data_IF_066945897255
#
_entry.id   IF_066945897255
#
_cell.length_a   1.000
_cell.length_b   1.000
_cell.length_c   1.000
_cell.angle_alpha   90.00
_cell.angle_beta   90.00
_cell.angle_gamma   90.00
#
_symmetry.space_group_name_H-M   'P 1'
#
loop_
_entity.id
_entity.type
_entity.pdbx_description
1 polymer ?
#
# COMPACT_ATOMS: atom_id res chain seq x y z
N UNK A 1 24.04 -24.28 -15.78
CA UNK A 1 23.25 -22.92 -16.55
C UNK A 1 21.79 -22.33 -15.52
N UNK A 2 22.35 -21.25 -14.95
CA UNK A 2 21.38 -20.23 -14.14
C UNK A 2 20.43 -19.70 -14.45
N UNK A 3 20.54 -19.10 -15.75
CA UNK A 3 19.50 -18.89 -16.96
C UNK A 3 19.99 -17.86 -17.49
N UNK A 4 19.53 -17.66 -18.89
CA UNK A 4 20.04 -16.77 -20.26
C UNK A 4 19.03 -15.56 -20.03
N UNK A 5 20.33 -14.34 -19.78
CA UNK A 5 19.80 -12.78 -19.86
C UNK A 5 20.11 -12.46 -21.63
N UNK A 6 18.78 -12.03 -22.01
CA UNK A 6 18.92 -11.51 -23.40
C UNK A 6 18.28 -9.82 -23.51
N UNK A 7 18.74 -9.11 -24.25
CA UNK A 7 18.92 -7.94 -24.51
C UNK A 7 18.68 -7.53 -25.43
N UNK A 8 17.61 -6.61 -25.98
CA UNK A 8 17.33 -6.80 -27.42
C UNK A 8 16.88 -4.76 -27.17
N UNK A 9 17.53 -4.57 -28.76
CA UNK A 9 17.71 -2.98 -28.92
C UNK A 9 16.19 -2.67 -29.37
N UNK A 10 15.92 -1.35 -30.00
CA UNK A 10 14.93 -0.80 -30.35
C UNK A 10 15.40 -0.31 -31.75
N UNK A 11 16.59 -0.20 -31.43
CA UNK A 11 17.27 0.25 -33.33
C UNK A 11 17.86 -0.84 -33.75
N UNK A 12 18.05 -0.97 -35.10
CA UNK A 12 18.94 -2.04 -35.73
C UNK A 12 20.41 -1.65 -36.48
N UNK A 13 21.11 -1.54 -35.34
CA UNK A 13 22.64 -1.65 -35.11
C UNK A 13 23.10 -3.02 -33.87
N UNK A 14 24.27 -3.37 -34.44
CA UNK A 14 24.97 -4.23 -33.70
C UNK A 14 25.50 -3.24 -32.03
N UNK A 15 25.63 -4.38 -31.21
CA UNK A 15 25.98 -3.82 -30.28
C UNK A 15 27.71 -3.80 -30.11
N UNK A 16 28.44 -2.85 -29.16
CA UNK A 16 29.37 -2.45 -29.42
C UNK A 16 30.32 -3.55 -28.41
N UNK A 17 31.84 -3.30 -28.25
CA UNK A 17 32.55 -4.37 -27.77
C UNK A 17 32.39 -3.96 -25.57
N UNK A 18 32.23 -2.71 -25.36
CA UNK A 18 31.96 -1.76 -24.28
C UNK A 18 30.31 -2.83 -24.04
N UNK A 19 29.50 -2.33 -24.70
CA UNK A 19 28.20 -2.95 -24.47
C UNK A 19 28.38 -4.93 -24.28
N UNK A 20 28.87 -4.86 -24.87
CA UNK A 20 29.19 -6.54 -24.52
C UNK A 20 29.61 -6.97 -23.43
N UNK A 21 30.93 -6.24 -23.08
CA UNK A 21 31.44 -6.51 -22.11
C UNK A 21 30.48 -5.84 -20.68
N UNK A 22 30.02 -4.97 -20.85
CA UNK A 22 29.00 -4.90 -19.46
C UNK A 22 27.93 -5.86 -19.53
N UNK A 23 27.13 -6.12 -20.50
CA UNK A 23 26.04 -7.50 -20.26
C UNK A 23 26.72 -8.42 -19.73
N UNK A 24 28.19 -9.12 -20.37
CA UNK A 24 28.95 -9.73 -19.41
C UNK A 24 29.15 -10.11 -18.24
N UNK A 25 29.73 -8.45 -17.78
CA UNK A 25 30.08 -8.52 -16.53
C UNK A 25 28.62 -8.53 -15.36
N UNK A 26 27.22 -8.13 -15.96
CA UNK A 26 25.83 -8.16 -15.84
C UNK A 26 25.83 -9.63 -15.30
N UNK A 27 25.70 -10.30 -15.95
CA UNK A 27 25.31 -11.64 -16.36
C UNK A 27 26.28 -12.58 -15.22
N UNK A 28 27.64 -11.99 -15.19
CA UNK A 28 27.98 -12.95 -14.13
C UNK A 28 27.74 -12.50 -12.64
N UNK A 29 27.38 -11.40 -12.51
CA UNK A 29 26.95 -10.70 -11.20
C UNK A 29 25.60 -11.36 -10.82
N UNK A 30 24.34 -11.39 -11.55
CA UNK A 30 23.29 -12.10 -11.69
C UNK A 30 23.56 -13.01 -11.17
N UNK A 31 23.95 -14.29 -11.78
CA UNK A 31 24.03 -15.41 -12.06
C UNK A 31 25.09 -15.65 -10.25
N UNK A 32 25.85 -15.11 -9.86
CA UNK A 32 26.55 -14.81 -8.28
C UNK A 32 25.36 -15.00 -7.50
N UNK A 33 24.31 -13.69 -7.53
CA UNK A 33 23.19 -13.35 -6.85
C UNK A 33 22.17 -14.58 -6.41
N UNK A 34 21.98 -14.94 -8.00
CA UNK A 34 20.99 -16.22 -7.69
C UNK A 34 21.14 -17.51 -7.39
N UNK A 35 23.00 -17.66 -7.22
CA UNK A 35 23.40 -18.75 -6.64
C UNK A 35 23.60 -18.70 -5.10
N UNK A 36 23.67 -17.31 -5.00
CA UNK A 36 23.51 -17.04 -3.19
C UNK A 36 22.03 -17.58 -2.75
N UNK A 37 20.92 -16.83 -3.35
CA UNK A 37 19.75 -17.08 -3.12
C UNK A 37 18.88 -18.49 -3.55
N UNK A 38 19.81 -18.95 -3.89
CA UNK A 38 19.32 -20.72 -3.84
C UNK A 38 20.00 -21.31 -2.99
N UNK A 39 21.59 -21.04 -2.32
CA UNK A 39 21.84 -22.08 -1.61
C UNK A 39 21.51 -21.16 0.24
N UNK A 40 20.65 -20.13 -0.24
CA UNK A 40 20.20 -19.25 1.09
C UNK A 40 18.63 -20.57 1.04
N UNK A 41 18.30 -21.33 0.28
CA UNK A 41 16.64 -21.71 0.38
C UNK A 41 16.14 -20.58 -0.26
N UNK A 42 16.19 -19.41 -0.84
CA UNK A 42 15.37 -18.30 -0.99
C UNK A 42 14.44 -18.71 -2.36
N UNK A 43 15.28 -19.72 -3.14
CA UNK A 43 14.94 -20.04 -4.05
C UNK A 43 14.51 -21.11 -4.07
N UNK A 44 12.85 -21.53 -3.08
CA UNK A 44 12.32 -23.35 -3.57
C UNK A 44 12.22 -23.13 -4.74
N UNK A 45 12.01 -24.73 -5.30
CA UNK A 45 11.26 -25.31 -6.69
C UNK A 45 10.04 -24.37 -6.83
N UNK A 46 9.28 -23.31 -7.31
CA UNK A 46 8.38 -22.81 -7.97
C UNK A 46 8.28 -23.14 -9.17
N UNK A 47 7.36 -23.56 -9.67
CA UNK A 47 7.07 -23.73 -11.26
C UNK A 47 6.99 -22.52 -11.86
N UNK A 48 8.48 -22.65 -12.69
CA UNK A 48 8.28 -21.00 -13.30
C UNK A 48 7.88 -21.16 -14.08
N UNK A 49 6.74 -22.13 -14.49
CA UNK A 49 6.32 -22.57 -16.22
C UNK A 49 5.09 -21.34 -16.72
N UNK A 50 4.93 -20.62 -15.63
CA UNK A 50 4.28 -19.74 -16.17
C UNK A 50 4.76 -18.16 -15.68
N UNK A 51 5.65 -17.35 -16.59
CA UNK A 51 5.61 -16.01 -16.20
C UNK A 51 4.47 -15.12 -16.14
N UNK A 52 4.71 -14.67 -14.73
CA UNK A 52 3.67 -13.62 -14.60
C UNK A 52 4.05 -12.46 -15.70
N UNK A 53 3.27 -11.43 -16.12
CA UNK A 53 3.10 -10.48 -16.84
C UNK A 53 3.28 -8.95 -16.31
N UNK A 54 3.82 -8.13 -16.16
CA UNK A 54 3.79 -7.07 -15.22
C UNK A 54 4.41 -5.79 -16.59
N UNK A 55 3.26 -4.89 -15.85
CA UNK A 55 4.17 -3.37 -16.08
C UNK A 55 4.83 -3.05 -16.00
N UNK A 56 5.95 -2.38 -16.06
CA UNK A 56 7.51 -1.70 -15.37
C UNK A 56 6.58 -0.56 -14.93
N UNK A 57 6.44 -0.31 -13.53
CA UNK A 57 6.41 1.49 -13.07
C UNK A 57 7.58 2.51 -13.15
N UNK A 58 9.16 1.69 -12.59
CA UNK A 58 10.09 2.21 -12.38
C UNK A 58 11.49 1.21 -13.12
N UNK A 59 12.35 1.84 -13.54
CA UNK A 59 13.73 1.30 -14.01
C UNK A 59 14.13 0.60 -13.10
N UNK A 60 14.98 -0.55 -12.85
CA UNK A 60 15.68 -1.12 -12.06
C UNK A 60 15.23 -2.94 -11.55
N UNK A 61 16.19 -3.38 -11.12
CA UNK A 61 15.93 -5.00 -10.28
C UNK A 61 16.14 -4.57 -9.31
N UNK A 62 15.03 -5.05 -9.01
CA UNK A 62 15.40 -5.89 -6.89
C UNK A 62 15.36 -7.11 -6.73
N UNK A 63 15.95 -7.61 -5.57
CA UNK A 63 16.49 -8.97 -5.14
C UNK A 63 16.52 -9.14 -3.67
N UNK A 64 15.36 -8.90 -2.91
CA UNK A 64 15.39 -9.44 -1.86
C UNK A 64 14.06 -10.28 -1.35
N UNK A 65 14.27 -10.28 0.28
CA UNK A 65 12.39 -11.71 0.37
C UNK A 65 11.52 -10.21 0.13
N UNK A 66 10.19 -11.33 -0.45
CA UNK A 66 9.08 -10.84 -0.18
C UNK A 66 8.35 -10.59 0.92
N UNK A 67 8.03 -9.23 0.94
CA UNK A 67 7.13 -9.04 2.24
C UNK A 67 5.45 -9.02 1.65
N UNK A 68 4.86 -9.54 1.51
CA UNK A 68 3.31 -9.97 1.60
C UNK A 68 2.42 -8.89 2.17
N UNK A 69 2.17 -8.08 2.04
CA UNK A 69 1.24 -7.00 2.92
C UNK A 69 -0.32 -7.25 2.82
N UNK A 70 -0.87 -7.73 3.85
CA UNK A 70 -2.20 -8.01 3.41
C UNK A 70 -2.89 -6.82 4.82
N UNK A 71 -4.15 -6.08 4.71
CA UNK A 71 -4.66 -6.06 5.69
C UNK A 71 -5.60 -6.86 6.59
N UNK A 72 -5.21 -6.84 7.87
CA UNK A 72 -5.86 -8.06 8.90
C UNK A 72 -7.30 -8.21 8.48
N UNK A 73 -8.14 -7.19 8.37
CA UNK A 73 -9.40 -7.11 8.12
C UNK A 73 -9.58 -6.26 7.18
N UNK A 74 -10.28 -6.23 5.59
CA UNK A 74 -10.37 -5.94 4.46
C UNK A 74 -11.80 -4.93 5.37
N UNK A 75 -11.91 -4.29 4.68
CA UNK A 75 -13.40 -3.23 4.21
C UNK A 75 -14.36 -4.22 4.10
N UNK A 76 -13.99 -5.05 2.83
CA UNK A 76 -14.99 -5.79 2.05
C UNK A 76 -15.82 -6.77 3.15
N UNK A 77 -14.67 -7.02 4.21
CA UNK A 77 -14.81 -8.67 5.16
C UNK A 77 -15.64 -8.38 6.00
N UNK A 78 -16.22 -6.69 5.96
CA UNK A 78 -16.84 -6.53 7.55
C UNK A 78 -18.76 -6.43 7.16
N UNK A 79 -19.43 -7.44 7.92
CA UNK A 79 -20.75 -7.61 7.67
C UNK A 79 -21.21 -6.16 8.79
N UNK A 80 -22.01 -5.44 8.13
CA UNK A 80 -22.63 -4.18 8.94
C UNK A 80 -23.77 -4.72 10.14
N UNK A 81 -23.84 -4.00 11.45
CA UNK A 81 -24.26 -4.06 12.21
C UNK A 81 -24.41 -3.01 13.04
N UNK A 82 -25.85 -3.16 14.22
CA UNK A 82 -26.37 -2.64 14.70
C UNK A 82 -25.96 -2.83 16.47
N UNK A 83 -26.30 -1.23 17.40
CA UNK A 83 -25.46 -1.47 18.68
C UNK A 83 -26.75 -0.31 19.20
N UNK A 84 -26.94 -0.94 20.38
CA UNK A 84 -27.85 0.19 21.44
C UNK A 84 -26.95 0.99 22.36
N UNK A 85 -25.33 0.39 22.35
CA UNK A 85 -24.66 1.10 22.78
C UNK A 85 -24.00 2.42 22.08
N UNK A 86 -24.83 3.44 21.58
CA UNK A 86 -24.41 4.15 20.33
C UNK A 86 -23.56 5.44 20.86
N UNK A 87 -23.80 5.74 22.03
CA UNK A 87 -22.90 6.57 22.69
C UNK A 87 -21.45 6.07 23.23
N UNK A 88 -21.10 4.87 23.05
CA UNK A 88 -19.41 4.26 23.27
C UNK A 88 -19.13 4.08 22.02
N UNK A 89 -19.97 3.64 20.78
CA UNK A 89 -19.68 3.88 19.29
C UNK A 89 -19.28 5.00 19.24
N UNK A 90 -19.93 6.09 19.17
CA UNK A 90 -19.72 7.27 18.78
C UNK A 90 -18.28 7.57 19.40
N UNK A 91 -17.87 7.33 20.69
CA UNK A 91 -16.89 7.41 21.76
C UNK A 91 -15.28 7.25 20.65
N UNK A 92 -15.65 5.69 20.65
CA UNK A 92 -15.14 4.98 20.05
C UNK A 92 -14.48 5.32 18.60
N UNK A 93 -15.41 6.09 17.79
CA UNK A 93 -15.10 6.73 16.75
C UNK A 93 -14.53 7.64 16.87
N UNK A 94 -14.51 8.66 17.78
CA UNK A 94 -14.27 10.23 17.83
C UNK A 94 -12.28 9.70 18.37
N UNK A 95 -12.36 8.94 19.12
CA UNK A 95 -11.46 7.99 19.23
C UNK A 95 -10.35 7.98 18.38
N UNK A 96 -10.56 6.75 17.31
CA UNK A 96 -10.47 6.27 16.50
C UNK A 96 -9.74 7.48 14.91
N UNK A 97 -11.28 8.37 15.06
CA UNK A 97 -10.38 9.67 14.05
C UNK A 97 -9.49 10.20 14.42
N UNK A 98 -8.68 10.79 16.08
CA UNK A 98 -8.08 11.49 16.36
C UNK A 98 -6.70 10.68 16.58
N UNK A 99 -6.95 9.02 16.40
CA UNK A 99 -5.52 8.17 16.44
C UNK A 99 -5.51 8.42 14.76
N UNK A 100 -5.80 8.36 13.77
CA UNK A 100 -5.73 8.43 12.78
C UNK A 100 -4.82 9.29 12.11
N UNK A 101 -5.63 10.64 12.58
CA UNK A 101 -5.15 11.85 12.35
C UNK A 101 -3.45 11.91 12.72
N UNK A 102 -3.62 11.78 14.36
CA UNK A 102 -2.08 11.81 14.45
C UNK A 102 -1.50 11.02 13.78
N UNK A 103 -1.58 10.04 13.81
CA UNK A 103 -0.82 8.70 12.81
C UNK A 103 -0.57 9.45 11.39
N UNK A 104 -1.24 9.96 10.53
CA UNK A 104 -1.03 10.98 9.60
C UNK A 104 -0.42 12.07 9.38
N UNK A 105 -0.07 12.63 10.66
CA UNK A 105 0.87 13.42 10.81
C UNK A 105 1.94 13.04 11.12
N UNK A 106 2.44 12.35 11.53
CA UNK A 106 3.51 11.89 11.94
C UNK A 106 4.32 10.80 10.82
N UNK A 107 3.19 10.46 10.19
CA UNK A 107 4.00 9.53 8.73
C UNK A 107 4.31 10.65 7.95
N UNK A 108 3.30 11.98 7.52
CA UNK A 108 3.63 12.83 7.08
C UNK A 108 5.12 13.51 7.07
N UNK A 109 5.18 13.99 8.57
CA UNK A 109 6.90 14.47 8.90
C UNK A 109 7.91 13.08 8.22
N UNK A 110 7.25 12.23 8.42
CA UNK A 110 9.03 10.79 8.40
C UNK A 110 8.64 11.02 6.57
N UNK A 111 7.68 10.71 6.09
CA UNK A 111 8.10 10.92 4.49
C UNK A 111 8.43 12.46 4.30
N UNK A 112 8.30 13.26 4.58
CA UNK A 112 9.28 14.52 4.39
C UNK A 112 10.31 14.39 4.35
N UNK A 113 10.74 13.97 5.59
CA UNK A 113 12.77 13.30 5.53
C UNK A 113 13.00 12.70 4.67
N UNK A 114 12.29 11.89 3.64
CA UNK A 114 12.78 10.71 2.75
C UNK A 114 12.48 10.68 1.64
N UNK A 115 11.77 12.07 1.29
CA UNK A 115 10.80 11.92 -0.45
C UNK A 115 11.07 13.35 -0.30
N UNK A 116 10.53 13.79 -1.89
CA UNK A 116 10.12 15.14 -2.26
C UNK A 116 9.32 15.84 -1.25
N UNK A 117 9.16 17.26 -1.65
CA UNK A 117 7.99 18.08 -1.11
C UNK A 117 6.23 17.67 -1.87
N UNK A 118 6.45 17.16 -3.49
CA UNK A 118 5.19 16.89 -3.99
C UNK A 118 4.59 15.79 -3.42
N UNK A 119 5.67 14.83 -3.03
CA UNK A 119 5.03 13.04 -2.33
C UNK A 119 4.34 13.57 -1.27
N UNK A 120 4.68 14.75 -0.14
CA UNK A 120 4.06 14.76 0.67
C UNK A 120 2.86 15.55 0.62
N UNK A 121 2.32 16.05 -0.55
CA UNK A 121 1.42 16.20 -0.47
C UNK A 121 0.02 15.54 -0.37
N UNK A 122 -0.09 14.50 -0.68
CA UNK A 122 -0.84 13.35 -0.35
C UNK A 122 -1.29 13.05 0.94
N UNK A 123 -0.57 13.13 1.98
CA UNK A 123 -1.40 13.08 3.38
C UNK A 123 -2.23 14.39 3.84
N UNK A 124 -1.63 15.31 3.20
CA UNK A 124 -2.98 16.87 3.11
C UNK A 124 -4.37 16.48 2.86
N UNK A 125 -4.32 15.65 1.70
CA UNK A 125 -5.58 15.37 0.98
C UNK A 125 -6.20 14.18 2.35
N UNK A 126 -5.53 13.45 2.50
CA UNK A 126 -6.30 12.74 3.59
C UNK A 126 -6.38 12.93 4.86
N UNK A 127 -5.82 13.71 5.56
CA UNK A 127 -6.05 14.98 6.15
C UNK A 127 -7.18 15.82 6.19
N UNK A 128 -7.43 16.14 4.84
CA UNK A 128 -8.58 16.60 4.45
C UNK A 128 -10.16 15.99 4.36
N UNK A 129 -9.43 14.81 3.58
CA UNK A 129 -10.68 14.10 3.83
C UNK A 129 -11.21 13.39 5.18
N UNK A 130 -10.39 13.43 6.28
CA UNK A 130 -10.67 13.02 7.18
C UNK A 130 -11.30 14.10 8.29
N UNK A 131 -10.88 15.46 7.66
CA UNK A 131 -11.78 16.59 8.12
C UNK A 131 -12.99 17.15 7.67
N UNK A 132 -13.45 16.69 6.02
CA UNK A 132 -14.46 16.83 5.91
C UNK A 132 -15.79 16.79 6.29
N UNK A 133 -16.14 17.37 6.67
CA UNK A 133 -17.93 17.08 7.12
C UNK A 133 -18.84 16.71 5.91
N UNK A 134 -18.49 16.44 4.81
CA UNK A 134 -19.23 15.54 3.83
C UNK A 134 -18.80 13.89 4.25
N UNK A 135 -17.47 13.91 4.75
CA UNK A 135 -17.56 12.19 5.23
C UNK A 135 -17.46 11.49 6.50
N UNK A 136 -17.23 12.46 7.51
CA UNK A 136 -17.18 12.38 8.68
C UNK A 136 -18.30 12.14 9.41
N UNK A 137 -19.17 13.69 9.30
CA UNK A 137 -20.73 14.07 9.73
C UNK A 137 -21.59 12.55 9.73
N UNK A 138 -21.53 11.95 8.08
CA UNK A 138 -22.25 10.97 8.07
C UNK A 138 -22.09 9.54 8.84
N UNK A 139 -20.98 9.71 8.98
CA UNK A 139 -20.16 8.50 9.29
C UNK A 139 -21.30 8.66 11.06
N UNK A 140 -20.80 9.61 11.84
CA UNK A 140 -21.50 9.99 13.65
C UNK A 140 -22.73 10.21 13.08
N UNK A 141 -23.71 10.35 11.92
CA UNK A 141 -25.18 10.25 12.00
C UNK A 141 -25.49 8.81 11.97
N UNK A 142 -24.89 8.24 11.06
CA UNK A 142 -25.53 6.83 11.14
C UNK A 142 -24.78 5.77 12.58
N UNK A 143 -24.44 6.24 13.10
CA UNK A 143 -23.91 5.45 14.69
C UNK A 143 -25.01 6.72 15.71
N UNK A 144 -25.08 7.94 15.76
CA UNK A 144 -25.84 8.24 17.03
C UNK A 144 -27.11 8.57 16.66
N UNK A 145 -27.61 8.68 15.21
CA UNK A 145 -29.19 8.35 14.76
C UNK A 145 -29.46 7.27 14.22
N UNK A 146 -29.08 6.17 13.56
CA UNK A 146 -29.28 4.92 13.15
C UNK A 146 -29.17 3.57 13.57
N UNK A 147 -27.96 3.94 14.92
CA UNK A 147 -27.52 2.81 16.14
C UNK A 147 -26.44 1.85 15.07
N UNK A 148 -25.87 2.41 14.26
CA UNK A 148 -24.77 1.51 13.69
C UNK A 148 -23.69 1.31 14.26
N UNK A 149 -22.99 0.28 14.70
CA UNK A 149 -21.42 0.48 15.27
C UNK A 149 -20.37 1.48 14.36
N UNK A 150 -19.72 1.70 15.15
CA UNK A 150 -18.58 2.25 14.71
C UNK A 150 -18.21 1.91 13.50
N UNK A 151 -17.58 0.90 13.14
CA UNK A 151 -17.25 -0.09 12.00
C UNK A 151 -18.15 -0.15 11.02
N UNK A 152 -19.35 -0.80 11.31
CA UNK A 152 -20.22 -0.73 10.50
C UNK A 152 -20.69 0.47 9.46
N UNK A 153 -20.70 2.39 10.32
CA UNK A 153 -20.81 3.09 9.99
C UNK A 153 -19.98 3.65 8.88
N UNK A 154 -18.96 3.51 9.17
CA UNK A 154 -17.28 3.21 8.26
C UNK A 154 -17.40 3.12 7.39
N UNK A 155 -17.95 1.96 7.31
CA UNK A 155 -17.56 1.26 5.78
C UNK A 155 -19.21 1.35 5.17
N UNK A 156 -20.08 1.25 5.38
CA UNK A 156 -21.28 2.19 4.88
C UNK A 156 -21.10 3.23 3.68
N UNK A 157 -20.56 4.49 4.48
CA UNK A 157 -19.99 5.49 4.33
C UNK A 157 -19.17 5.62 3.31
N UNK A 158 -18.08 4.75 3.46
CA UNK A 158 -16.51 4.48 2.56
C UNK A 158 -17.33 3.64 1.94
N UNK A 159 -18.25 3.03 1.26
CA UNK A 159 -18.42 2.46 0.41
C UNK A 159 -19.48 3.19 -0.71
N UNK A 160 -20.29 3.51 -0.31
CA UNK A 160 -21.31 4.77 -1.16
C UNK A 160 -19.66 6.25 -1.40
N UNK A 161 -19.32 6.71 -1.30
CA UNK A 161 -17.90 7.32 -1.46
C UNK A 161 -17.13 6.69 -2.96
N UNK A 162 -16.73 5.50 -2.25
CA UNK A 162 -15.81 4.73 -3.31
C UNK A 162 -17.22 4.36 -4.51
N UNK A 163 -17.96 4.08 -4.16
CA UNK A 163 -18.78 4.01 -5.46
C UNK A 163 -19.24 5.20 -6.08
N UNK A 164 -19.60 6.09 -5.40
CA UNK A 164 -19.63 7.19 -6.40
C UNK A 164 -18.09 7.50 -6.94
N UNK A 165 -17.36 7.99 -6.37
CA UNK A 165 -15.71 8.30 -7.28
C UNK A 165 -15.87 7.27 -8.33
N UNK A 166 -15.92 5.85 -8.16
CA UNK A 166 -15.80 5.38 -9.62
C UNK A 166 -16.89 5.52 -10.45
N UNK A 167 -18.10 5.69 -10.32
CA UNK A 167 -18.78 6.57 -11.22
C UNK A 167 -18.43 7.72 -11.85
N UNK A 168 -17.70 8.01 -11.46
CA UNK A 168 -17.62 9.40 -12.28
C UNK A 168 -16.38 9.18 -13.97
N UNK A 169 -16.53 10.58 -14.80
CA UNK A 169 -16.06 10.32 -15.77
C UNK A 169 -14.46 10.38 -15.73
N UNK A 170 -14.29 11.82 -15.24
CA UNK A 170 -13.11 12.21 -14.54
C UNK A 170 -12.07 10.82 -13.51
N UNK A 171 -10.62 10.75 -14.60
CA UNK A 171 -10.08 9.49 -14.19
C UNK A 171 -9.34 9.90 -12.58
N UNK A 172 -9.03 11.08 -12.71
CA UNK A 172 -8.03 12.05 -11.51
C UNK A 172 -9.15 12.04 -10.20
N UNK A 173 -10.47 12.05 -10.55
CA UNK A 173 -11.72 11.66 -9.09
C UNK A 173 -11.49 10.19 -9.15
N UNK A 174 -11.49 9.53 -10.05
CA UNK A 174 -11.90 8.02 -9.58
C UNK A 174 -10.79 7.48 -9.20
N UNK A 175 -9.25 8.11 -9.05
CA UNK A 175 -8.24 7.48 -8.64
C UNK A 175 -8.74 7.64 -6.62
N UNK A 176 -9.69 9.04 -6.42
CA UNK A 176 -9.67 9.43 -4.81
C UNK A 176 -10.63 8.47 -4.45
N UNK A 177 -11.21 7.28 -5.17
CA UNK A 177 -11.91 6.07 -4.59
C UNK A 177 -10.62 5.29 -3.71
N UNK A 178 -9.70 4.90 -4.28
CA UNK A 178 -8.53 4.92 -3.64
C UNK A 178 -7.84 5.38 -2.03
N UNK A 179 -8.06 6.44 -1.95
CA UNK A 179 -7.95 7.73 -0.85
C UNK A 179 -8.61 6.83 -0.02
N UNK A 180 -9.95 7.17 -0.18
CA UNK A 180 -10.84 6.82 0.78
C UNK A 180 -11.30 5.79 1.34
N UNK A 181 -10.25 4.26 0.12
CA UNK A 181 -10.20 3.47 0.92
C UNK A 181 -9.46 3.07 2.02
N UNK A 182 -7.92 3.61 1.40
CA UNK A 182 -7.27 3.87 2.50
C UNK A 182 -7.47 4.41 4.11
N UNK A 183 -8.09 5.72 4.26
CA UNK A 183 -8.61 6.20 5.17
C UNK A 183 -9.55 5.33 5.83
N UNK A 184 -10.43 4.78 5.28
CA UNK A 184 -11.60 3.55 5.96
C UNK A 184 -11.02 2.19 5.88
N UNK A 185 -10.02 1.89 5.91
CA UNK A 185 -8.90 0.90 6.32
C UNK A 185 -8.62 1.22 7.44
N UNK A 186 -7.71 2.31 8.11
CA UNK A 186 -7.25 2.83 8.92
C UNK A 186 -8.02 3.19 10.08
N UNK A 187 -8.89 3.99 9.90
CA UNK A 187 -10.24 3.55 10.81
C UNK A 187 -10.69 2.58 11.15
N UNK A 188 -11.19 1.43 10.55
CA UNK A 188 -11.50 0.16 10.56
C UNK A 188 -10.54 -0.60 11.90
N UNK A 189 -9.06 -0.52 11.27
CA UNK A 189 -7.71 -0.88 11.98
C UNK A 189 -7.95 -0.32 13.50
N UNK A 190 -8.45 0.83 13.53
CA UNK A 190 -8.12 1.24 14.80
C UNK A 190 -9.50 0.88 15.99
N UNK A 191 -10.66 1.11 15.08
CA UNK A 191 -11.74 0.59 15.69
C UNK A 191 -11.99 -1.00 16.10
N UNK A 192 -10.92 -1.59 15.20
CA UNK A 192 -10.93 -2.79 15.77
C UNK A 192 -9.88 -3.11 17.31
N UNK A 193 -9.30 -2.53 17.44
CA UNK A 193 -8.32 -2.62 18.69
C UNK A 193 -7.12 -3.63 18.26
N UNK A 194 -6.79 -3.71 16.88
CA UNK A 194 -5.77 -4.29 16.49
C UNK A 194 -4.54 -3.46 16.67
N UNK A 195 -3.98 -4.21 17.71
CA UNK A 195 -2.16 -3.09 17.77
C UNK A 195 -1.67 -3.47 16.50
N UNK A 196 -0.86 -1.39 16.38
CA UNK A 196 -0.34 -1.75 14.71
C UNK A 196 0.75 -2.75 14.85
N UNK A 197 0.87 -3.89 14.03
CA UNK A 197 1.52 -3.95 14.09
C UNK A 197 3.30 -3.23 13.46
N UNK A 198 3.85 -3.83 14.37
CA UNK A 198 5.14 -2.74 14.66
C UNK A 198 5.45 -3.68 13.52
N UNK A 199 5.64 -3.12 12.18
CA UNK A 199 6.67 -3.41 11.49
C UNK A 199 8.24 -4.04 11.57
N UNK A 200 8.28 -5.17 12.10
CA UNK A 200 9.84 -5.44 12.42
C UNK A 200 10.41 -6.13 11.22
N UNK A 201 10.77 -4.87 10.67
CA UNK A 201 11.63 -5.11 9.17
C UNK A 201 12.57 -5.17 9.84
N UNK A 202 13.56 -6.23 9.93
CA UNK A 202 15.20 -6.15 10.50
C UNK A 202 15.36 -6.09 8.81
N UNK A 203 15.34 -6.70 7.64
CA UNK A 203 16.17 -6.90 6.11
C UNK A 203 15.56 -6.28 5.23
N UNK A 204 16.38 -6.41 4.12
CA UNK A 204 15.91 -5.60 2.83
C UNK A 204 14.93 -6.22 2.61
N UNK A 205 13.57 -5.71 2.35
CA UNK A 205 12.48 -6.75 1.15
C UNK A 205 11.80 -5.88 0.05
N UNK A 206 11.56 -7.06 -0.75
CA UNK A 206 10.30 -6.60 -1.97
C UNK A 206 8.73 -6.28 -1.38
N UNK A 207 8.27 -5.38 -1.54
CA UNK A 207 6.23 -5.34 -0.75
C UNK A 207 6.06 -5.78 -2.23
N UNK A 208 5.20 -6.62 -1.90
CA UNK A 208 4.47 -7.19 -2.47
C UNK A 208 3.06 -6.78 -1.70
N UNK A 209 1.69 -6.28 -2.36
CA UNK A 209 0.54 -6.30 -2.27
C UNK A 209 -0.45 -6.25 -3.28
N UNK A 210 -1.88 -6.09 -3.10
CA UNK A 210 -2.81 -6.12 -4.11
C UNK A 210 -2.83 -4.44 -4.42
N UNK A 211 -2.64 -3.33 -3.26
CA UNK A 211 -2.99 -2.26 -4.03
C UNK A 211 -1.67 -1.14 -2.60
N UNK A 212 -0.42 -0.94 -3.41
CA UNK A 212 0.05 0.12 -2.58
C UNK A 212 -0.30 1.12 -2.74
N UNK A 213 -0.50 1.95 -1.19
CA UNK A 213 -1.00 3.82 -1.19
C UNK A 213 0.40 3.84 -0.35
N UNK A 214 0.63 5.70 -0.16
CA UNK A 214 1.59 5.98 0.06
C UNK A 214 1.68 6.32 1.63
N UNK A 215 0.98 5.83 2.51
CA UNK A 215 0.49 5.65 3.77
C UNK A 215 1.28 4.33 3.69
N UNK A 216 1.10 2.95 3.49
CA UNK A 216 1.86 1.67 3.48
C UNK A 216 3.56 2.18 2.67
N UNK A 217 3.35 2.52 2.02
CA UNK A 217 4.96 3.18 1.78
C UNK A 217 5.68 4.01 3.25
N UNK A 218 5.06 4.66 3.93
CA UNK A 218 5.79 5.62 4.76
C UNK A 218 5.50 5.01 5.91
N UNK A 219 5.11 4.00 6.07
CA UNK A 219 5.11 2.55 6.98
C UNK A 219 6.73 2.21 7.11
N UNK A 220 7.07 1.97 6.25
CA UNK A 220 8.19 0.54 5.59
C UNK A 220 9.86 2.04 5.80
N UNK A 221 10.57 1.90 6.63
CA UNK A 221 12.05 2.59 6.06
C UNK A 221 12.65 2.36 5.33
N UNK A 222 12.64 3.17 4.22
CA UNK A 222 13.05 3.30 3.20
C UNK A 222 14.74 2.25 2.87
N UNK A 223 15.29 2.45 3.86
CA UNK A 223 16.53 1.69 3.90
C UNK A 223 16.45 -0.26 3.98
N UNK A 224 14.81 -0.68 4.28
CA UNK A 224 14.23 -1.70 4.22
C UNK A 224 13.60 -1.67 2.90
N UNK A 225 13.54 -1.06 1.91
CA UNK A 225 12.25 -1.14 0.63
C UNK A 225 13.41 -1.29 -0.32
N UNK A 226 13.22 -2.36 -0.70
CA UNK A 226 14.08 -2.82 -1.95
C UNK A 226 13.71 -2.55 -3.62
N UNK A 227 12.69 -2.44 -3.68
CA UNK A 227 11.29 -2.70 -4.35
C UNK A 227 9.84 -2.76 -4.21
#
# INVERSE_FOLDING_TARGET
VVGILVVQQKDSRRFDEGEESFMVTLAAQLAARIAQAQAKGWLQKTDWSKPLRGIAGASGIAIAKAWVWRPRKALNSITPRKDEEHGKQLARLELAVEEVRHDLESLALRFRESYSQDSVAIFDIYLHLLNDPGYIKPIRNKVSKEHWTAISAVKIISDRLIDQFKGMKDPYLRERSTDVKDIAQRLISRLVQDEPEQLTIGEPVVLVADEVTATILAEIPREFLSG
#
